data_IF_008687248943
#
_entry.id   IF_008687248943
#
_cell.length_a   1.000
_cell.length_b   1.000
_cell.length_c   1.000
_cell.angle_alpha   90.00
_cell.angle_beta   90.00
_cell.angle_gamma   90.00
#
_symmetry.space_group_name_H-M   'P 1'
#
loop_
_entity.id
_entity.type
_entity.pdbx_description
1 polymer ?
#
# COMPACT_ATOMS: atom_id res chain seq x y z
N UNK A 1 -27.30 -22.50 20.46
CA UNK A 1 -27.68 -23.02 18.99
C UNK A 1 -26.77 -21.71 18.17
N UNK A 2 -25.72 -21.45 18.11
CA UNK A 2 -25.42 -19.82 17.43
C UNK A 2 -26.28 -19.73 15.94
N UNK A 3 -26.80 -19.02 15.87
CA UNK A 3 -27.46 -18.66 14.53
C UNK A 3 -26.12 -17.77 13.59
N UNK A 4 -25.71 -18.53 12.72
CA UNK A 4 -24.22 -18.33 12.02
C UNK A 4 -25.41 -17.41 10.93
N UNK A 5 -25.69 -16.27 11.25
CA UNK A 5 -25.95 -15.21 9.95
C UNK A 5 -24.94 -15.28 9.13
N UNK A 6 -25.17 -16.00 7.81
CA UNK A 6 -24.36 -15.71 6.73
C UNK A 6 -24.40 -14.28 6.27
N UNK A 7 -23.96 -13.93 6.94
CA UNK A 7 -24.11 -11.98 6.40
C UNK A 7 -23.63 -12.38 5.13
N UNK A 8 -24.29 -12.18 3.69
CA UNK A 8 -24.07 -11.98 2.49
C UNK A 8 -23.32 -10.93 2.34
N UNK A 9 -22.09 -10.42 1.38
CA UNK A 9 -21.29 -9.38 1.25
C UNK A 9 -22.07 -8.43 1.11
N UNK A 10 -21.21 -7.55 2.62
CA UNK A 10 -22.24 -6.10 2.82
C UNK A 10 -22.02 -4.85 1.38
N UNK A 11 -22.84 -4.07 1.43
CA UNK A 11 -23.01 -3.28 0.25
C UNK A 11 -21.91 -2.93 0.13
N UNK A 12 -20.86 -1.96 1.08
CA UNK A 12 -19.86 -1.34 1.09
C UNK A 12 -18.73 -2.21 0.92
N UNK A 13 -18.83 -3.61 1.00
CA UNK A 13 -17.42 -4.58 1.07
C UNK A 13 -18.04 -4.64 -1.08
N UNK A 14 -18.97 -4.58 -1.79
CA UNK A 14 -19.78 -5.45 -2.64
C UNK A 14 -19.01 -3.63 -3.47
N UNK A 15 -19.32 -2.95 -3.16
CA UNK A 15 -19.03 -1.66 -3.94
C UNK A 15 -17.56 -0.76 -3.71
N UNK A 16 -16.77 -1.23 -2.73
CA UNK A 16 -15.31 -1.34 -2.27
C UNK A 16 -14.68 -0.29 -3.07
N UNK A 17 -14.49 -1.20 -3.97
CA UNK A 17 -13.40 -0.77 -5.33
C UNK A 17 -14.27 0.78 -5.49
N UNK A 18 -15.17 1.21 -5.90
CA UNK A 18 -16.24 2.39 -6.00
C UNK A 18 -15.73 3.24 -5.09
N UNK A 19 -16.00 3.00 -3.67
CA UNK A 19 -15.74 3.85 -2.84
C UNK A 19 -13.99 4.52 -3.24
N UNK A 20 -13.23 3.54 -3.52
CA UNK A 20 -11.38 3.88 -3.45
C UNK A 20 -11.45 4.72 -4.01
N UNK A 21 -12.07 4.54 -5.21
CA UNK A 21 -11.60 5.35 -6.33
C UNK A 21 -12.13 6.92 -5.75
N UNK A 22 -13.29 7.19 -5.04
CA UNK A 22 -13.91 8.39 -5.16
C UNK A 22 -12.99 9.04 -3.80
N UNK A 23 -12.69 8.12 -2.85
CA UNK A 23 -11.52 8.37 -1.73
C UNK A 23 -9.97 8.91 -2.19
N UNK A 24 -9.99 8.30 -3.59
CA UNK A 24 -8.37 8.63 -4.11
C UNK A 24 -8.89 10.11 -5.35
N UNK A 25 -10.10 10.00 -6.03
CA UNK A 25 -10.09 11.61 -6.60
C UNK A 25 -10.27 12.57 -5.55
N UNK A 26 -10.96 12.41 -4.38
CA UNK A 26 -11.35 13.59 -3.30
C UNK A 26 -9.81 13.79 -2.45
N UNK A 27 -9.25 13.18 -2.56
CA UNK A 27 -7.98 13.60 -2.06
C UNK A 27 -6.79 14.02 -3.13
N UNK A 28 -7.22 13.94 -4.26
CA UNK A 28 -6.20 14.76 -5.29
C UNK A 28 -6.86 16.28 -5.43
N UNK A 29 -7.88 15.95 -5.23
CA UNK A 29 -8.44 17.62 -5.44
C UNK A 29 -8.00 18.23 -4.48
N UNK A 30 -8.62 17.24 -3.28
CA UNK A 30 -8.60 18.21 -1.82
C UNK A 30 -6.34 18.64 -1.76
N UNK A 31 -5.66 17.80 -2.36
CA UNK A 31 -4.46 18.49 -1.85
C UNK A 31 -3.61 19.23 -3.31
N UNK A 32 -4.57 19.44 -4.08
CA UNK A 32 -4.44 20.11 -5.27
C UNK A 32 -4.78 21.21 -5.01
N UNK A 33 -6.28 21.89 -4.38
CA UNK A 33 -6.80 22.99 -4.70
C UNK A 33 -6.43 23.30 -3.14
N UNK A 34 -6.38 22.87 -1.76
CA UNK A 34 -6.20 23.27 -1.20
C UNK A 34 -4.73 22.73 -0.08
N UNK A 35 -3.62 23.50 -0.71
CA UNK A 35 -1.79 23.63 -0.10
C UNK A 35 -2.07 23.62 1.23
N UNK A 36 -2.47 24.14 1.68
CA UNK A 36 -2.65 24.39 3.20
C UNK A 36 -2.27 22.90 3.73
N UNK A 37 -3.11 21.80 3.33
CA UNK A 37 -3.31 20.40 3.74
C UNK A 37 -2.08 20.00 3.63
N UNK A 38 -1.68 19.72 2.17
CA UNK A 38 -0.07 19.38 2.10
C UNK A 38 0.99 19.87 3.03
N UNK A 39 1.13 21.07 2.98
CA UNK A 39 1.71 22.08 4.14
C UNK A 39 1.61 21.40 5.40
N UNK A 40 0.52 21.37 5.79
CA UNK A 40 0.33 20.85 6.98
C UNK A 40 1.07 19.55 7.27
N UNK A 41 0.50 18.61 6.56
CA UNK A 41 1.17 17.08 6.72
C UNK A 41 2.86 17.26 6.58
N UNK A 42 3.23 17.95 5.54
CA UNK A 42 5.06 18.25 5.57
C UNK A 42 5.41 18.99 7.14
N UNK A 43 4.72 19.49 7.75
CA UNK A 43 5.43 20.50 8.76
C UNK A 43 4.91 19.38 10.05
N UNK A 44 4.02 18.23 9.89
CA UNK A 44 4.46 17.02 10.48
C UNK A 44 4.80 15.78 10.51
N UNK A 45 6.26 16.38 9.54
CA UNK A 45 7.10 15.42 9.25
C UNK A 45 8.42 15.58 10.27
N UNK A 46 8.61 13.82 11.00
CA UNK A 46 9.80 14.32 11.68
C UNK A 46 10.58 13.32 11.14
N UNK A 47 12.02 13.65 11.09
CA UNK A 47 13.08 13.01 10.16
C UNK A 47 13.02 12.39 8.72
N UNK A 48 11.92 13.69 7.99
CA UNK A 48 11.44 13.16 6.63
C UNK A 48 10.56 12.34 6.28
N UNK A 49 9.75 11.72 8.02
CA UNK A 49 9.02 11.09 7.34
C UNK A 49 7.23 11.30 7.84
N UNK A 50 6.56 11.46 7.44
CA UNK A 50 5.44 12.27 7.46
C UNK A 50 4.68 11.26 8.59
N UNK A 51 4.44 12.22 10.00
CA UNK A 51 3.67 11.16 11.40
C UNK A 51 2.22 10.81 10.75
N UNK A 52 1.71 11.38 10.62
CA UNK A 52 0.03 11.12 10.51
C UNK A 52 0.11 9.69 9.29
N UNK A 53 0.80 9.63 8.37
CA UNK A 53 0.70 8.37 7.32
C UNK A 53 1.68 7.05 8.29
N UNK A 54 2.40 7.36 9.05
CA UNK A 54 2.88 6.81 10.15
C UNK A 54 1.88 5.59 10.78
N UNK A 55 1.45 6.21 11.54
CA UNK A 55 0.37 6.39 12.61
C UNK A 55 -1.06 5.68 11.58
N UNK A 56 -1.09 6.00 10.66
CA UNK A 56 -2.61 5.20 9.69
C UNK A 56 -2.13 3.89 9.53
N UNK A 57 -1.13 3.59 9.22
CA UNK A 57 -0.65 2.38 8.55
C UNK A 57 0.41 1.38 9.54
N UNK A 58 0.44 1.92 10.83
CA UNK A 58 0.49 1.03 12.46
C UNK A 58 -0.91 0.73 12.49
N UNK A 59 -2.28 1.72 12.56
CA UNK A 59 -3.56 1.34 12.86
C UNK A 59 -4.19 0.09 11.83
N UNK A 60 -3.44 0.00 10.78
CA UNK A 60 -3.42 -0.97 9.54
C UNK A 60 -2.86 -2.37 9.88
N UNK A 61 -1.62 -2.12 10.17
CA UNK A 61 -1.15 -3.46 10.70
C UNK A 61 -1.27 -4.66 11.79
N UNK A 62 -1.51 -3.12 12.86
CA UNK A 62 -1.80 -3.82 14.25
C UNK A 62 -3.11 -4.88 14.63
N UNK A 63 -4.01 -4.52 14.06
CA UNK A 63 -5.38 -5.95 13.85
C UNK A 63 -5.20 -7.07 13.07
N UNK A 64 -3.63 -6.95 11.91
CA UNK A 64 -3.38 -8.35 11.17
C UNK A 64 -2.26 -8.99 12.18
N UNK A 65 -1.38 -8.27 12.99
CA UNK A 65 -0.09 -8.82 13.89
C UNK A 65 -1.25 -9.57 15.02
N UNK A 66 -2.37 -8.51 15.58
CA UNK A 66 -3.42 -9.35 16.29
C UNK A 66 -3.93 -11.13 16.48
N UNK A 67 -4.17 -11.02 15.11
CA UNK A 67 -4.95 -12.35 14.50
C UNK A 67 -3.46 -13.13 14.13
N UNK A 68 -2.41 -13.21 14.50
CA UNK A 68 -1.39 -14.17 14.24
C UNK A 68 -1.70 -15.57 15.85
N UNK A 69 -1.30 -16.72 14.61
CA UNK A 69 -1.13 -17.59 15.36
C UNK A 69 -0.01 -18.05 15.94
N UNK A 70 0.34 -17.97 17.32
CA UNK A 70 1.85 -18.27 17.44
C UNK A 70 2.09 -20.08 17.17
N UNK A 71 0.92 -21.18 17.45
CA UNK A 71 1.13 -21.85 17.06
C UNK A 71 0.91 -22.36 15.86
N UNK A 72 0.65 -22.08 14.70
CA UNK A 72 0.76 -21.91 13.13
C UNK A 72 2.34 -21.59 13.14
N UNK A 73 2.68 -20.52 13.24
CA UNK A 73 4.36 -20.30 13.34
C UNK A 73 5.39 -21.38 13.45
N UNK A 74 4.98 -22.13 14.58
CA UNK A 74 5.76 -23.41 14.96
C UNK A 74 5.84 -24.57 13.97
N UNK A 75 4.70 -24.80 13.04
CA UNK A 75 4.24 -25.56 12.18
C UNK A 75 4.91 -25.09 10.57
N UNK A 76 4.98 -24.25 10.32
CA UNK A 76 5.63 -23.57 9.35
C UNK A 76 6.73 -24.04 8.69
N UNK A 77 7.30 -24.36 9.78
CA UNK A 77 8.93 -24.57 9.75
C UNK A 77 8.81 -25.61 8.32
N UNK A 78 8.01 -26.73 8.99
CA UNK A 78 7.58 -28.08 7.76
C UNK A 78 7.07 -27.65 6.87
N UNK A 79 7.12 -26.99 6.31
CA UNK A 79 6.62 -26.51 5.06
C UNK A 79 7.43 -25.17 4.31
N UNK A 80 8.94 -25.45 4.23
CA UNK A 80 9.75 -24.15 3.74
C UNK A 80 9.41 -23.92 2.39
N UNK A 81 8.93 -24.48 1.58
CA UNK A 81 8.86 -24.22 0.42
C UNK A 81 7.63 -23.01 -0.28
N UNK A 82 6.65 -22.79 0.81
CA UNK A 82 5.51 -21.75 0.56
C UNK A 82 6.19 -20.69 0.85
N UNK A 83 6.87 -20.51 2.34
CA UNK A 83 7.17 -19.45 3.07
C UNK A 83 8.87 -19.09 1.63
N UNK A 84 9.25 -19.53 1.26
CA UNK A 84 10.26 -18.96 0.35
C UNK A 84 10.33 -18.59 -1.17
N UNK A 85 8.64 -19.50 -1.80
CA UNK A 85 8.45 -19.10 -2.99
C UNK A 85 7.59 -17.32 -2.74
N UNK A 86 6.48 -17.25 -1.29
CA UNK A 86 5.87 -15.81 -1.12
C UNK A 86 7.19 -15.07 -0.79
N UNK A 87 7.88 -15.13 -0.12
CA UNK A 87 9.20 -14.29 0.46
C UNK A 87 9.82 -14.14 -0.93
N UNK A 88 10.37 -14.64 -1.40
CA UNK A 88 10.82 -14.62 -2.77
C UNK A 88 10.29 -13.85 -3.62
N UNK A 89 8.74 -13.75 -3.95
CA UNK A 89 7.76 -13.23 -4.90
C UNK A 89 7.71 -12.07 -4.30
N UNK A 90 7.45 -11.80 -2.94
CA UNK A 90 6.96 -10.43 -2.42
C UNK A 90 7.89 -9.54 -2.51
N UNK A 91 9.33 -9.89 -1.96
CA UNK A 91 10.78 -8.85 -1.82
C UNK A 91 11.80 -9.37 -3.27
N UNK A 92 11.72 -10.25 -3.51
CA UNK A 92 12.53 -10.71 -4.69
C UNK A 92 11.84 -10.04 -5.78
N UNK A 93 10.65 -10.36 -6.17
CA UNK A 93 9.49 -10.07 -7.11
C UNK A 93 9.15 -8.70 -7.72
N UNK A 94 8.68 -8.57 -6.39
CA UNK A 94 7.81 -7.32 -6.76
C UNK A 94 8.74 -6.21 -6.54
N UNK A 95 9.83 -5.83 -5.79
CA UNK A 95 10.57 -4.55 -6.10
C UNK A 95 11.61 -4.17 -7.39
N UNK A 96 11.81 -5.56 -7.81
CA UNK A 96 12.60 -5.77 -9.25
C UNK A 96 11.81 -5.07 -10.02
N UNK A 97 10.12 -5.83 -10.39
CA UNK A 97 9.32 -5.71 -11.23
C UNK A 97 8.87 -4.27 -11.01
N UNK A 98 9.06 -3.77 -10.12
CA UNK A 98 8.82 -2.28 -9.77
C UNK A 98 9.85 -1.84 -10.38
N UNK A 99 11.03 -1.68 -9.81
CA UNK A 99 12.28 -1.01 -10.39
C UNK A 99 12.05 -0.96 -11.95
N UNK A 100 11.89 -2.08 -12.66
CA UNK A 100 11.94 -2.82 -14.08
C UNK A 100 10.88 -1.81 -14.75
N UNK A 101 9.74 -2.16 -14.48
CA UNK A 101 8.43 -1.15 -15.01
C UNK A 101 8.71 0.54 -14.75
N UNK A 102 8.57 0.61 -13.70
CA UNK A 102 9.04 2.03 -13.52
C UNK A 102 10.33 2.76 -14.65
N UNK A 103 11.79 2.05 -14.99
CA UNK A 103 12.74 2.35 -15.43
C UNK A 103 12.39 2.33 -16.86
N UNK A 104 11.51 1.59 -17.41
CA UNK A 104 10.75 1.56 -18.57
C UNK A 104 10.01 2.57 -18.75
N UNK A 105 9.12 2.50 -18.35
CA UNK A 105 7.95 3.60 -18.12
C UNK A 105 8.44 5.14 -18.27
N UNK A 106 9.34 5.59 -17.13
CA UNK A 106 10.09 6.80 -17.27
C UNK A 106 11.28 7.02 -18.01
N UNK A 107 12.01 6.09 -18.57
CA UNK A 107 13.05 6.21 -19.30
C UNK A 107 12.94 6.12 -20.84
N UNK A 108 11.76 5.64 -21.13
CA UNK A 108 12.03 4.79 -22.56
C UNK A 108 10.08 5.37 -22.63
N UNK A 109 8.96 5.27 -22.42
CA UNK A 109 8.08 5.36 -23.22
C UNK A 109 7.62 6.75 -22.65
N UNK A 110 7.64 7.18 -21.27
CA UNK A 110 7.52 8.60 -21.32
C UNK A 110 8.56 9.79 -21.49
N UNK A 111 10.04 9.53 -21.85
CA UNK A 111 10.99 10.06 -21.92
C UNK A 111 10.48 11.77 -22.74
N UNK A 112 10.07 11.57 -23.71
CA UNK A 112 9.07 12.68 -24.26
C UNK A 112 8.47 13.87 -23.00
N UNK A 113 7.36 13.20 -22.54
CA UNK A 113 6.68 13.89 -21.76
C UNK A 113 7.52 14.17 -20.11
N UNK A 114 8.20 13.24 -19.65
CA UNK A 114 8.76 13.58 -18.16
C UNK A 114 10.06 14.25 -18.12
N UNK A 115 10.56 14.88 -17.63
CA UNK A 115 11.90 15.46 -17.71
C UNK A 115 12.98 14.24 -16.80
N UNK A 116 14.08 14.47 -17.46
CA UNK A 116 14.44 13.35 -16.75
C UNK A 116 15.31 13.39 -15.23
N UNK A 117 15.19 14.42 -14.63
CA UNK A 117 14.88 14.77 -13.12
C UNK A 117 13.95 14.39 -12.29
N UNK A 118 13.06 14.15 -12.83
CA UNK A 118 11.73 14.24 -12.03
C UNK A 118 12.16 12.57 -12.30
N UNK A 119 12.31 11.73 -13.33
CA UNK A 119 12.24 10.59 -13.73
C UNK A 119 13.18 9.82 -12.16
N UNK A 120 14.26 10.47 -12.16
CA UNK A 120 15.12 9.91 -11.24
C UNK A 120 14.91 9.83 -9.73
N UNK A 121 13.70 10.72 -9.58
CA UNK A 121 13.33 10.67 -7.95
C UNK A 121 12.43 9.66 -7.93
N UNK A 122 11.59 9.12 -8.84
CA UNK A 122 10.45 7.76 -8.56
C UNK A 122 11.24 6.27 -9.22
N UNK A 123 11.76 6.05 -9.61
CA UNK A 123 12.88 5.10 -9.86
C UNK A 123 13.80 4.06 -8.68
#
# INVERSE_FOLDING_TARGET
MNEEKTQGISFFEKYLTIWVLICMMAGILIGNFLPNVQSALDNMQVFGQNVPLAILMWIMIYPMMLKIDFKAIKNVGKHPQGILISTLASWGIKPFLMFGLASFFFYVVFKTFIPTELAQSYV
#
